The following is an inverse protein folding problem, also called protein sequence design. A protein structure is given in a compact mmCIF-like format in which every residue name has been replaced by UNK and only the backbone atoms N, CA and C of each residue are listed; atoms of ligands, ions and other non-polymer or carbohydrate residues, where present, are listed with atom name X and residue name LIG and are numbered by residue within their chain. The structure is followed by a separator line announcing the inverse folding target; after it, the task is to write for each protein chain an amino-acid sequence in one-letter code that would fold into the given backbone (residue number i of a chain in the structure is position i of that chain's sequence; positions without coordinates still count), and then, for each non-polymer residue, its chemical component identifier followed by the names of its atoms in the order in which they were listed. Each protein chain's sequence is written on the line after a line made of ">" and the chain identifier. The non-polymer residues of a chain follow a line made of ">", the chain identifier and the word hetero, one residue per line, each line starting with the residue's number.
data_IF_216482437693
#
_entry.id   IF_216482437693
#
_cell.length_a   1.000
_cell.length_b   1.000
_cell.length_c   1.000
_cell.angle_alpha   90.00
_cell.angle_beta   90.00
_cell.angle_gamma   90.00
#
_symmetry.space_group_name_H-M   'P 1'
#
loop_
_entity.id
_entity.type
_entity.pdbx_description
1 polymer ?
#
# COMPACT_ATOMS: atom_id res chain seq x y z
N UNK A 1 -37.26 18.45 -3.78
CA UNK A 1 -37.03 16.79 -3.74
C UNK A 1 -35.45 16.59 -2.63
N UNK A 2 -36.09 15.77 -1.58
CA UNK A 2 -35.76 14.83 -0.33
C UNK A 2 -34.42 13.89 -1.07
N UNK A 3 -33.41 14.31 -0.91
CA UNK A 3 -31.92 13.82 -1.71
C UNK A 3 -31.72 12.72 -0.68
N UNK A 4 -32.87 11.27 -0.32
CA UNK A 4 -32.51 10.19 0.00
C UNK A 4 -31.04 9.59 -0.28
N UNK A 5 -30.08 10.42 0.14
CA UNK A 5 -28.62 9.79 -0.29
C UNK A 5 -28.66 8.17 0.48
N UNK A 6 -27.77 7.07 -0.19
CA UNK A 6 -27.66 6.13 0.58
C UNK A 6 -26.63 5.81 1.40
N UNK A 7 -27.09 5.23 2.83
CA UNK A 7 -26.41 5.32 3.98
C UNK A 7 -25.25 4.34 3.31
N UNK A 8 -24.20 4.30 3.76
CA UNK A 8 -23.16 3.19 3.44
C UNK A 8 -23.32 1.93 4.51
N UNK A 9 -23.69 1.00 4.06
CA UNK A 9 -23.57 -0.28 4.77
C UNK A 9 -22.50 -1.37 4.99
N UNK A 10 -21.57 -0.88 3.79
CA UNK A 10 -20.60 -1.90 3.80
C UNK A 10 -19.56 -1.35 3.31
N UNK A 11 -18.57 -2.11 4.09
CA UNK A 11 -17.07 -1.19 3.99
C UNK A 11 -16.25 -2.84 3.38
N UNK A 12 -15.66 -2.54 1.85
CA UNK A 12 -14.59 -3.29 1.35
C UNK A 12 -13.34 -2.79 0.97
N UNK A 13 -12.59 -3.97 1.82
CA UNK A 13 -11.02 -3.28 1.53
C UNK A 13 -10.07 -4.06 1.46
N UNK A 14 -9.46 -3.49 0.02
CA UNK A 14 -8.44 -4.82 -0.89
C UNK A 14 -7.19 -4.07 -0.41
N UNK A 15 -6.33 -4.60 -0.21
CA UNK A 15 -4.93 -4.54 0.07
C UNK A 15 -4.48 -4.64 -1.69
N UNK A 16 -3.45 -3.68 -1.99
CA UNK A 16 -2.48 -3.76 -3.01
C UNK A 16 -1.63 -4.69 -3.66
N UNK A 17 -0.50 -5.28 -2.89
CA UNK A 17 0.39 -5.98 -3.36
C UNK A 17 0.41 -7.53 -2.78
N UNK A 18 0.39 -8.29 -3.46
CA UNK A 18 0.16 -10.04 -3.62
C UNK A 18 -1.17 -9.90 -3.43
N UNK A 19 -2.07 -8.77 -2.98
CA UNK A 19 -3.40 -8.88 -3.09
C UNK A 19 -4.27 -8.40 -4.17
N UNK A 20 -4.68 -7.05 -4.97
CA UNK A 20 -5.14 -6.88 -6.17
C UNK A 20 -4.51 -6.76 -7.47
N UNK A 21 -2.88 -6.84 -6.90
CA UNK A 21 -1.69 -6.05 -7.82
C UNK A 21 -0.81 -7.52 -7.35
N UNK A 22 0.34 -8.39 -8.44
CA UNK A 22 1.43 -8.74 -8.23
C UNK A 22 2.34 -8.47 -8.21
N UNK A 23 2.55 -7.34 -7.34
CA UNK A 23 3.39 -6.43 -7.21
C UNK A 23 5.17 -7.36 -7.66
N UNK A 24 5.83 -7.10 -7.75
CA UNK A 24 7.42 -7.47 -7.98
C UNK A 24 7.85 -7.72 -6.85
N UNK A 25 7.82 -8.69 -6.86
CA UNK A 25 9.30 -8.82 -5.31
C UNK A 25 10.33 -9.04 -5.80
N UNK A 26 11.67 -8.73 -5.31
CA UNK A 26 12.66 -9.09 -5.44
C UNK A 26 13.58 -10.05 -5.35
N UNK A 27 13.85 -10.65 -6.63
CA UNK A 27 14.38 -12.44 -6.92
C UNK A 27 15.46 -12.58 -5.84
N UNK A 28 15.52 -13.43 -4.83
CA UNK A 28 16.61 -13.87 -3.95
C UNK A 28 17.64 -14.65 -5.03
N UNK A 29 17.54 -15.08 -6.06
CA UNK A 29 18.68 -15.48 -7.38
C UNK A 29 19.62 -14.49 -7.39
N UNK A 30 19.16 -13.87 -7.68
CA UNK A 30 20.29 -12.55 -8.03
C UNK A 30 21.01 -12.03 -7.32
N UNK A 31 21.01 -12.05 -5.84
CA UNK A 31 21.10 -11.22 -5.23
C UNK A 31 22.06 -12.30 -3.71
N UNK A 32 22.99 -11.56 -3.85
CA UNK A 32 23.46 -12.16 -2.57
C UNK A 32 22.56 -12.14 -1.01
N UNK A 33 22.58 -13.08 -0.22
CA UNK A 33 21.83 -12.84 0.55
C UNK A 33 21.67 -11.65 1.49
N UNK A 34 22.81 -11.25 2.16
CA UNK A 34 22.76 -9.49 2.59
C UNK A 34 22.17 -8.32 2.53
N UNK A 35 22.28 -8.62 1.05
CA UNK A 35 21.80 -7.69 0.00
C UNK A 35 19.88 -8.05 -0.21
N UNK A 36 19.75 -9.17 -0.16
CA UNK A 36 18.08 -9.12 -0.27
C UNK A 36 17.75 -9.11 0.96
N UNK A 37 18.21 -9.60 2.02
CA UNK A 37 17.62 -9.14 3.45
C UNK A 37 17.35 -7.95 3.55
N UNK A 38 18.70 -7.02 2.62
CA UNK A 38 18.47 -5.37 2.99
C UNK A 38 17.15 -4.68 2.02
N UNK A 39 17.05 -5.25 0.74
CA UNK A 39 16.36 -4.96 -0.12
C UNK A 39 14.74 -4.94 0.45
N UNK A 40 14.76 -5.45 1.46
CA UNK A 40 13.02 -5.83 2.10
C UNK A 40 12.83 -5.47 2.96
N UNK A 41 14.57 -4.73 3.74
CA UNK A 41 14.25 -3.84 5.60
C UNK A 41 14.29 -2.39 5.22
N UNK A 42 12.97 -2.01 5.35
CA UNK A 42 12.98 -0.14 4.92
C UNK A 42 14.10 0.42 6.16
N UNK A 43 14.66 -0.18 7.01
CA UNK A 43 15.19 0.28 8.08
C UNK A 43 17.11 0.23 7.94
N UNK A 44 17.20 -0.91 7.09
CA UNK A 44 18.70 -1.02 6.85
C UNK A 44 19.20 0.16 5.85
N UNK A 45 18.13 0.26 4.96
CA UNK A 45 18.65 0.67 3.54
C UNK A 45 17.57 1.83 3.70
N UNK A 46 18.15 3.35 2.40
CA UNK A 46 17.26 4.16 2.71
C UNK A 46 16.12 4.39 2.73
N UNK A 47 15.28 2.95 1.27
CA UNK A 47 13.78 3.24 1.43
C UNK A 47 14.16 1.22 0.55
N UNK A 48 13.23 0.42 1.66
CA UNK A 48 13.00 -0.71 1.16
C UNK A 48 12.57 -0.75 -0.27
N UNK A 49 12.46 -2.14 -0.98
CA UNK A 49 11.78 -2.38 -2.11
C UNK A 49 10.52 -1.76 -2.40
N UNK A 50 9.77 -2.19 -1.36
CA UNK A 50 7.86 -1.92 -1.44
C UNK A 50 7.72 -0.10 -1.17
N UNK A 51 8.84 0.40 -0.62
CA UNK A 51 9.15 1.87 -0.51
C UNK A 51 9.69 2.92 -1.71
N UNK A 52 10.25 1.83 -2.11
CA UNK A 52 11.06 2.31 -3.22
C UNK A 52 9.98 2.63 -4.98
N UNK A 53 10.21 3.64 -6.03
CA UNK A 53 9.07 3.68 -6.56
C UNK A 53 9.33 2.58 -7.75
N UNK A 54 10.58 2.09 -7.88
CA UNK A 54 11.32 1.10 -9.09
C UNK A 54 10.90 0.03 -8.69
N UNK A 55 10.14 -0.62 -7.84
CA UNK A 55 9.62 -1.32 -7.15
C UNK A 55 7.82 -1.47 -8.44
N UNK A 56 7.71 -0.49 -8.97
CA UNK A 56 6.46 -0.47 -9.42
C UNK A 56 6.80 0.25 -11.20
N UNK A 57 7.89 0.25 -11.21
CA UNK A 57 8.72 0.98 -12.53
C UNK A 57 8.34 -0.15 -13.61
N UNK A 58 7.32 -0.59 -14.07
CA UNK A 58 7.55 -1.24 -15.41
C UNK A 58 7.44 -0.38 -16.54
N UNK A 59 7.98 -1.64 -18.13
CA UNK A 59 8.17 -1.02 -19.35
C UNK A 59 7.33 -0.36 -19.67
N UNK A 60 7.28 -0.03 -20.73
CA UNK A 60 5.71 1.02 -21.62
C UNK A 60 4.86 0.14 -22.14
N UNK A 61 5.32 -1.19 -22.60
CA UNK A 61 4.84 -2.00 -23.26
C UNK A 61 3.51 -2.31 -22.19
N UNK A 62 4.80 -3.43 -20.84
CA UNK A 62 3.52 -3.31 -19.76
C UNK A 62 2.57 -1.81 -19.71
N UNK A 63 2.65 -1.05 -19.47
CA UNK A 63 1.63 -0.38 -19.00
C UNK A 63 0.97 0.11 -19.90
N UNK A 64 1.16 0.15 -21.65
CA UNK A 64 -0.06 0.03 -22.57
C UNK A 64 -0.80 -0.94 -22.78
N UNK A 65 -0.44 -2.26 -21.86
CA UNK A 65 -1.56 -3.11 -22.02
C UNK A 65 -2.16 -3.62 -20.48
N UNK A 66 -1.85 -2.27 -20.02
CA UNK A 66 -2.78 -2.00 -18.73
C UNK A 66 -2.25 -3.07 -17.65
N UNK A 67 -1.01 -3.51 -17.52
CA UNK A 67 -0.80 -5.03 -16.99
C UNK A 67 -0.91 -5.46 -17.36
N UNK A 68 -1.60 -6.04 -17.92
CA UNK A 68 -2.44 -7.30 -18.62
C UNK A 68 -1.59 -8.57 -17.76
N UNK A 69 -1.95 -9.82 -17.21
CA UNK A 69 -1.44 -10.72 -16.59
C UNK A 69 -0.95 -10.20 -14.86
N UNK A 70 -0.71 -9.25 -14.38
CA UNK A 70 -0.28 -8.60 -12.85
C UNK A 70 -1.21 -8.65 -12.09
N UNK A 71 -2.29 -8.66 -12.78
CA UNK A 71 -3.61 -8.16 -12.02
C UNK A 71 -4.32 -9.60 -11.33
N UNK A 72 -4.67 -9.58 -10.22
CA UNK A 72 -5.64 -10.79 -9.65
C UNK A 72 -6.96 -9.94 -10.60
N UNK A 73 -7.20 -11.17 -10.98
CA UNK A 73 -8.55 -10.95 -12.08
C UNK A 73 -9.57 -11.34 -11.11
N UNK A 74 -9.73 -12.21 -9.96
CA UNK A 74 -10.78 -12.41 -8.86
C UNK A 74 -10.93 -11.39 -7.94
N UNK A 75 -10.09 -10.90 -7.16
CA UNK A 75 -10.02 -9.46 -6.79
C UNK A 75 -10.87 -8.15 -7.45
N UNK A 76 -10.04 -8.37 -8.67
CA UNK A 76 -10.46 -7.15 -9.56
C UNK A 76 -12.48 -7.15 -9.81
N UNK A 77 -12.87 -8.27 -9.62
CA UNK A 77 -13.94 -8.53 -9.52
C UNK A 77 -14.97 -8.16 -8.68
N UNK A 78 -14.54 -8.92 -7.64
CA UNK A 78 -14.62 -7.97 -6.15
C UNK A 78 -14.79 -6.53 -6.05
N UNK A 79 -13.71 -5.92 -6.26
CA UNK A 79 -13.51 -4.83 -6.38
C UNK A 79 -14.79 -3.80 -7.29
N UNK A 80 -15.23 -4.83 -8.63
CA UNK A 80 -15.95 -3.96 -9.46
C UNK A 80 -17.55 -4.33 -8.80
N UNK A 81 -17.34 -5.80 -8.20
CA UNK A 81 -19.23 -5.91 -7.67
C UNK A 81 -19.39 -4.18 -6.58
N UNK A 82 -18.13 -4.32 -5.31
CA UNK A 82 -18.02 -3.50 -4.60
C UNK A 82 -18.24 -1.62 -5.35
N UNK A 83 -18.17 -1.33 -6.76
CA UNK A 83 -17.75 -0.26 -6.55
C UNK A 83 -19.53 -0.21 -7.11
N UNK A 84 -20.07 -1.32 -7.80
CA UNK A 84 -21.58 -0.92 -7.92
C UNK A 84 -22.42 -1.11 -7.88
N UNK A 85 -21.86 -1.64 -6.14
CA UNK A 85 -22.70 -1.42 -5.32
C UNK A 85 -23.35 0.13 -4.04
N UNK A 86 -24.38 0.63 -4.60
CA UNK A 86 -24.39 2.10 -4.20
C UNK A 86 -24.25 2.37 -2.56
N UNK A 87 -23.78 1.26 -1.78
CA UNK A 87 -24.08 1.09 -0.21
C UNK A 87 -22.79 0.88 0.16
N UNK A 88 -21.79 0.68 -0.68
CA UNK A 88 -20.60 -0.33 -0.30
C UNK A 88 -19.35 1.07 -0.54
N UNK A 89 -18.77 1.02 0.54
CA UNK A 89 -17.34 1.84 0.77
C UNK A 89 -16.71 0.97 0.17
N UNK A 90 -15.68 1.25 -1.30
CA UNK A 90 -15.20 0.47 -2.07
C UNK A 90 -13.32 0.89 -2.14
N UNK A 91 -12.53 0.06 -1.11
CA UNK A 91 -11.11 0.88 -0.52
C UNK A 91 -10.37 0.40 -1.00
N UNK A 92 -9.05 0.92 -1.58
CA UNK A 92 -7.48 0.16 -1.48
C UNK A 92 -7.38 0.70 0.03
N UNK A 93 -6.39 -0.05 0.36
CA UNK A 93 -5.62 -0.01 1.48
C UNK A 93 -4.00 -0.45 1.41
N UNK A 94 -3.18 -0.12 1.31
CA UNK A 94 -1.86 -0.44 0.95
C UNK A 94 -0.54 0.15 1.97
N UNK A 95 0.43 -0.51 2.34
CA UNK A 95 1.51 -0.19 2.91
C UNK A 95 2.30 0.71 2.32
N UNK A 96 1.98 0.98 1.27
CA UNK A 96 3.01 1.91 0.54
C UNK A 96 2.73 3.42 0.64
N UNK A 97 3.94 4.47 1.02
CA UNK A 97 3.76 5.01 1.06
C UNK A 97 3.56 6.15 0.18
N UNK A 98 2.57 7.32 0.88
CA UNK A 98 1.92 8.46 0.28
C UNK A 98 2.43 8.99 -0.49
N UNK A 99 3.97 9.90 -0.42
CA UNK A 99 4.34 10.40 -1.05
C UNK A 99 5.13 9.73 -2.14
N UNK A 100 5.29 8.29 -2.41
CA UNK A 100 5.97 7.99 -3.08
C UNK A 100 5.28 7.51 -4.55
N UNK A 101 3.79 7.10 -3.84
CA UNK A 101 2.93 5.90 -4.85
C UNK A 101 1.61 6.54 -4.82
N UNK A 102 1.41 7.62 -4.46
CA UNK A 102 -0.12 7.82 -4.37
C UNK A 102 -0.92 8.21 -5.85
N UNK A 103 0.39 8.83 -6.98
CA UNK A 103 0.20 9.14 -8.21
C UNK A 103 0.22 7.73 -9.09
N UNK A 104 1.43 7.00 -8.62
CA UNK A 104 1.49 6.12 -9.14
C UNK A 104 -0.05 4.76 -9.67
N UNK A 105 -0.25 4.61 -7.95
CA UNK A 105 -1.53 3.66 -7.91
C UNK A 105 -2.32 4.06 -8.17
N UNK A 106 -2.83 4.95 -8.31
CA UNK A 106 -4.02 6.08 -8.79
C UNK A 106 -4.18 6.04 -10.25
N UNK A 107 -2.77 6.09 -10.83
CA UNK A 107 -2.79 5.94 -12.24
C UNK A 107 -2.87 4.40 -12.79
N UNK A 108 -2.41 3.39 -12.27
CA UNK A 108 -2.31 2.15 -12.11
C UNK A 108 -4.51 1.87 -11.96
N UNK A 109 -4.58 2.15 -10.75
CA UNK A 109 -5.94 1.49 -10.67
C UNK A 109 -6.74 2.09 -12.05
N UNK A 110 -6.77 3.45 -11.94
CA UNK A 110 -7.88 4.05 -12.98
C UNK A 110 -7.49 3.58 -14.59
N UNK A 111 -6.55 3.22 -14.77
CA UNK A 111 -6.53 2.91 -16.32
C UNK A 111 -6.63 1.52 -16.67
N UNK A 112 -6.66 0.71 -15.11
CA UNK A 112 -7.61 -0.84 -14.95
C UNK A 112 -9.12 -0.09 -15.09
N UNK A 113 -9.44 0.82 -14.87
CA UNK A 113 -11.16 1.39 -14.33
C UNK A 113 -11.67 0.86 -13.27
N UNK A 114 -10.50 1.12 -12.20
CA UNK A 114 -11.03 0.10 -11.05
C UNK A 114 -11.32 2.00 -10.44
N UNK A 115 -12.45 2.14 -9.48
CA UNK A 115 -12.29 3.69 -9.31
C UNK A 115 -12.72 3.73 -7.38
N UNK A 116 -11.93 3.45 -6.67
CA UNK A 116 -11.98 3.40 -5.53
C UNK A 116 -13.02 4.96 -4.85
N UNK A 117 -13.40 4.37 -3.51
CA UNK A 117 -14.44 5.63 -3.32
C UNK A 117 -12.77 5.94 -2.45
N UNK A 118 -12.17 5.29 -1.52
CA UNK A 118 -10.88 5.67 -0.75
C UNK A 118 -9.58 5.26 -1.52
N UNK A 119 -8.38 5.95 -0.99
CA UNK A 119 -7.16 5.71 -1.28
C UNK A 119 -6.20 5.30 -0.11
N UNK A 120 -6.43 4.64 0.72
CA UNK A 120 -5.37 4.52 1.92
C UNK A 120 -4.09 4.28 1.24
N UNK A 121 -3.05 5.13 1.36
CA UNK A 121 -1.63 4.81 1.15
C UNK A 121 -0.98 5.06 2.66
N UNK A 122 0.15 5.11 3.18
CA UNK A 122 0.52 5.21 4.69
C UNK A 122 1.01 6.45 4.57
N UNK A 123 0.72 7.24 5.23
CA UNK A 123 0.88 8.49 5.60
C UNK A 123 2.70 8.84 6.19
N UNK A 124 3.18 9.62 5.66
CA UNK A 124 4.62 10.12 5.83
C UNK A 124 4.76 10.58 7.40
N UNK A 125 3.53 10.99 7.94
CA UNK A 125 3.40 11.51 9.04
C UNK A 125 2.47 10.87 10.14
N UNK A 126 2.41 10.93 11.49
CA UNK A 126 1.07 10.40 12.26
C UNK A 126 -0.15 11.04 12.19
N UNK A 127 -0.56 11.57 10.89
CA UNK A 127 -1.75 12.70 10.77
C UNK A 127 -2.43 11.87 9.26
N UNK A 128 -3.76 11.55 9.59
CA UNK A 128 -4.27 11.41 8.08
C UNK A 128 -5.50 12.53 8.25
N UNK A 129 -4.45 13.72 7.01
CA UNK A 129 -5.33 14.28 6.10
C UNK A 129 -6.71 13.38 5.07
N UNK A 130 -8.18 14.09 5.05
CA UNK A 130 -8.96 12.59 4.83
C UNK A 130 -9.22 13.28 3.08
N UNK A 131 -8.99 14.65 3.06
CA UNK A 131 -8.75 15.33 1.57
C UNK A 131 -7.97 14.39 0.54
N UNK A 132 -6.68 13.97 1.39
CA UNK A 132 -5.90 13.42 0.30
C UNK A 132 -6.29 11.34 0.15
N UNK A 133 -7.33 11.36 0.87
CA UNK A 133 -7.89 9.86 0.79
C UNK A 133 -9.27 9.42 0.15
N UNK A 134 -9.92 10.37 0.31
CA UNK A 134 -11.48 10.40 -0.46
C UNK A 134 -11.27 11.13 -2.04
N UNK A 135 -12.10 10.14 -2.69
CA UNK A 135 -12.12 10.38 -4.26
C UNK A 135 -13.38 11.43 -4.04
N UNK A 136 -13.55 11.94 -4.88
CA UNK A 136 -14.59 12.71 -5.17
C UNK A 136 -15.78 12.47 -5.62
N UNK A 137 -15.48 10.73 -6.43
CA UNK A 137 -16.43 10.41 -7.34
C UNK A 137 -17.16 9.72 -6.08
N UNK A 138 -16.98 9.45 -4.73
CA UNK A 138 -18.30 9.18 -3.70
C UNK A 138 -18.92 10.19 -3.17
N UNK A 139 -19.15 11.49 -3.72
CA UNK A 139 -20.35 12.18 -4.13
C UNK A 139 -21.38 11.98 -4.23
N UNK A 140 -21.44 11.02 -5.53
CA UNK A 140 -22.35 10.47 -6.03
C UNK A 140 -23.14 8.77 -4.62
N UNK A 141 -22.43 8.89 -4.19
CA UNK A 141 -22.86 8.03 -2.72
C UNK A 141 -23.66 8.56 -1.90
N UNK A 142 -22.54 9.34 -1.17
CA UNK A 142 -22.91 10.25 0.35
C UNK A 142 -23.30 11.43 0.06
N UNK A 143 -23.29 12.06 -0.90
CA UNK A 143 -23.63 13.89 -1.47
C UNK A 143 -22.30 14.66 -1.06
N UNK A 144 -22.48 16.03 -1.80
CA UNK A 144 -21.46 17.21 -1.60
C UNK A 144 -21.13 16.72 0.24
N UNK A 145 -22.44 17.58 0.82
CA UNK A 145 -22.20 17.70 2.28
C UNK A 145 -21.53 17.06 2.88
N UNK A 146 -21.71 15.50 3.29
CA UNK A 146 -21.02 14.46 3.72
C UNK A 146 -19.99 14.51 2.91
N UNK A 147 -19.42 14.59 1.39
CA UNK A 147 -18.20 14.63 1.24
C UNK A 147 -17.06 15.84 1.95
N UNK A 148 -17.91 17.10 2.08
CA UNK A 148 -17.42 18.25 2.21
C UNK A 148 -16.68 18.14 3.66
N UNK A 149 -17.83 17.50 4.52
CA UNK A 149 -17.60 17.33 6.18
C UNK A 149 -16.49 16.01 6.44
N UNK A 150 -16.48 15.13 5.51
CA UNK A 150 -15.22 13.72 5.49
C UNK A 150 -13.97 15.09 5.12
N UNK A 151 -13.73 15.98 4.19
CA UNK A 151 -12.07 15.88 3.90
C UNK A 151 -12.01 17.12 4.38
N UNK A 152 -12.48 17.86 5.09
CA UNK A 152 -12.30 18.76 6.47
C UNK A 152 -11.45 17.62 7.67
N UNK A 153 -11.36 16.47 8.17
CA UNK A 153 -11.03 15.84 9.13
C UNK A 153 -9.48 15.58 8.97
N UNK A 154 -8.84 15.62 10.04
CA UNK A 154 -7.70 15.06 10.61
C UNK A 154 -7.75 14.31 11.38
N UNK A 155 -6.98 13.01 11.30
CA UNK A 155 -6.78 12.40 12.29
C UNK A 155 -5.45 11.62 12.66
N UNK A 156 -4.75 12.20 13.80
CA UNK A 156 -4.01 11.67 14.45
C UNK A 156 -4.07 10.57 14.40
N UNK A 157 -3.22 9.41 14.70
CA UNK A 157 -2.52 8.27 14.79
C UNK A 157 -2.14 7.97 15.98
N UNK A 158 -2.25 7.55 17.35
CA UNK A 158 -1.98 7.36 18.65
C UNK A 158 -0.84 6.25 18.42
N UNK A 159 0.15 6.54 18.44
CA UNK A 159 2.05 5.99 19.00
C UNK A 159 2.99 6.21 19.53
N UNK A 160 2.90 5.88 20.47
CA UNK A 160 4.88 6.29 20.95
C UNK A 160 5.80 6.06 20.16
N UNK A 161 5.73 5.74 19.30
CA UNK A 161 6.97 5.99 18.36
C UNK A 161 7.53 7.05 16.99
N UNK A 162 8.54 7.08 17.03
CA UNK A 162 8.46 7.84 15.71
C UNK A 162 8.28 7.55 14.50
N UNK A 163 7.85 5.83 14.27
CA UNK A 163 7.44 5.36 13.22
C UNK A 163 6.02 5.24 12.98
N UNK A 164 5.94 5.20 11.86
CA UNK A 164 4.54 4.42 11.47
C UNK A 164 4.51 3.11 10.74
N UNK A 165 3.88 2.32 11.94
CA UNK A 165 4.18 0.78 10.87
C UNK A 165 3.04 0.68 10.42
N UNK A 166 2.97 -0.19 9.41
CA UNK A 166 1.62 -0.63 8.12
C UNK A 166 0.55 -0.86 9.19
N UNK A 167 0.42 -2.20 10.09
CA UNK A 167 -0.63 -2.49 10.75
C UNK A 167 -1.29 -1.30 11.46
N UNK A 168 -0.70 -0.84 11.93
CA UNK A 168 -0.50 0.22 13.05
C UNK A 168 -1.90 1.59 12.40
N UNK A 169 -1.23 1.81 10.75
CA UNK A 169 -1.50 2.43 9.72
C UNK A 169 -2.99 1.93 9.71
N UNK A 170 -3.23 0.76 9.29
CA UNK A 170 -4.36 0.38 8.57
C UNK A 170 -5.23 0.30 9.73
N UNK A 171 -5.18 -0.51 10.82
CA UNK A 171 -6.24 -0.41 11.99
C UNK A 171 -6.84 0.88 12.22
N UNK A 172 -5.47 2.06 12.59
CA UNK A 172 -6.52 3.17 12.85
C UNK A 172 -7.44 4.14 11.64
N UNK A 173 -6.43 3.42 10.17
CA UNK A 173 -7.82 4.13 8.68
C UNK A 173 -9.08 3.26 8.99
N UNK A 174 -9.07 2.01 9.06
CA UNK A 174 -10.22 1.14 9.63
C UNK A 174 -11.07 1.43 10.59
N UNK A 175 -10.36 1.95 11.77
CA UNK A 175 -11.61 2.65 12.91
C UNK A 175 -12.09 4.22 12.82
N UNK A 176 -11.59 4.95 11.83
CA UNK A 176 -12.05 6.16 10.98
C UNK A 176 -12.89 6.17 10.44
N UNK A 177 -12.90 5.26 9.19
CA UNK A 177 -13.66 4.40 8.54
C UNK A 177 -15.12 4.23 8.59
N UNK A 178 -14.99 3.73 9.93
CA UNK A 178 -16.36 2.66 10.89
C UNK A 178 -16.84 4.21 11.32
N UNK A 179 -16.19 4.84 12.03
CA UNK A 179 -16.39 6.80 12.66
C UNK A 179 -17.25 7.99 11.42
N UNK A 180 -16.63 7.61 10.22
CA UNK A 180 -17.36 8.19 9.15
C UNK A 180 -18.35 7.67 8.70
N UNK A 181 -18.63 6.81 8.89
CA UNK A 181 -19.68 5.80 8.15
C UNK A 181 -20.41 5.00 9.54
N UNK A 182 -21.14 5.35 10.29
CA UNK A 182 -21.97 4.60 11.80
C UNK A 182 -22.79 3.91 11.40
N UNK A 183 -23.85 3.81 10.00
CA UNK A 183 -24.48 2.51 9.35
C UNK A 183 -23.73 1.63 8.98
N UNK A 184 -22.65 1.45 8.81
CA UNK A 184 -21.72 0.40 8.37
C UNK A 184 -22.16 -0.98 9.19
N UNK A 185 -22.73 -1.65 8.31
CA UNK A 185 -22.83 -3.23 9.64
C UNK A 185 -21.95 -4.58 8.75
N UNK A 186 -21.74 -4.33 8.03
CA UNK A 186 -20.60 -5.13 7.26
C UNK A 186 -19.27 -4.79 7.12
N UNK A 187 -18.16 -5.66 7.24
CA UNK A 187 -16.67 -4.81 6.80
C UNK A 187 -15.97 -6.45 6.18
N UNK A 188 -15.29 -6.36 5.20
CA UNK A 188 -14.62 -7.49 4.57
C UNK A 188 -13.29 -6.50 3.96
N UNK A 189 -12.43 -7.83 4.31
CA UNK A 189 -11.09 -7.27 3.92
C UNK A 189 -10.13 -8.20 3.24
N UNK A 190 -8.97 -8.09 2.40
CA UNK A 190 -8.63 -8.94 1.65
C UNK A 190 -7.07 -8.73 1.42
N UNK A 191 -6.44 -9.16 1.92
CA UNK A 191 -4.88 -9.03 2.06
C UNK A 191 -4.45 -10.26 2.49
N UNK A 192 -2.88 -10.32 1.46
CA UNK A 192 -2.00 -11.60 1.09
C UNK A 192 -1.08 -12.31 2.41
N UNK A 193 -1.16 -11.18 3.79
CA UNK A 193 -0.44 -11.55 4.62
C UNK A 193 -1.20 -11.81 5.96
N UNK A 194 -1.30 -13.24 5.90
CA UNK A 194 -1.78 -14.74 6.45
C UNK A 194 -1.27 -13.64 7.96
N UNK A 195 -0.94 -13.55 8.89
CA UNK A 195 -0.75 -12.52 10.03
C UNK A 195 -1.16 -11.16 10.26
N UNK A 196 -1.38 -10.38 9.23
CA UNK A 196 -2.33 -9.18 9.09
C UNK A 196 -3.68 -9.79 8.75
N UNK A 197 -4.08 -11.23 8.33
CA UNK A 197 -5.27 -11.37 8.17
C UNK A 197 -5.96 -11.80 9.32
N UNK A 198 -5.29 -12.69 10.66
CA UNK A 198 -5.03 -12.84 11.49
C UNK A 198 -5.01 -11.95 12.69
N UNK A 199 -4.98 -10.85 12.25
CA UNK A 199 -4.70 -9.62 13.64
C UNK A 199 -6.00 -8.85 12.84
N UNK A 200 -6.34 -8.78 11.93
CA UNK A 200 -7.72 -7.94 11.80
C UNK A 200 -9.12 -8.69 11.53
N UNK A 201 -8.61 -9.86 11.63
CA UNK A 201 -10.20 -10.58 12.34
C UNK A 201 -10.64 -10.64 13.46
N UNK A 202 -9.14 -11.06 14.85
CA UNK A 202 -9.68 -10.67 15.68
C UNK A 202 -10.22 -9.09 16.31
N UNK A 203 -9.53 -8.01 15.98
CA UNK A 203 -10.16 -6.60 15.68
C UNK A 203 -11.89 -6.54 14.98
N UNK A 204 -11.61 -7.78 13.92
CA UNK A 204 -13.40 -8.21 13.56
C UNK A 204 -14.05 -8.56 15.00
N UNK A 205 -13.63 -9.27 14.94
CA UNK A 205 -14.20 -10.14 16.05
C UNK A 205 -14.97 -9.54 17.14
N UNK A 206 -13.72 -8.43 17.79
CA UNK A 206 -14.41 -7.40 18.97
C UNK A 206 -15.45 -6.57 18.44
N UNK A 207 -15.63 -5.81 17.02
CA UNK A 207 -16.40 -5.13 16.61
C UNK A 207 -17.62 -5.79 16.94
N UNK A 208 -17.81 -7.33 16.05
CA UNK A 208 -19.07 -8.13 16.41
C UNK A 208 -19.43 -8.20 17.34
N UNK A 209 -18.58 -8.65 18.90
CA UNK A 209 -18.61 -9.11 20.37
C UNK A 209 -19.58 -7.74 20.61
N UNK A 210 -19.13 -6.14 20.40
CA UNK A 210 -19.75 -4.62 20.57
C UNK A 210 -21.33 -4.63 20.22
N UNK A 211 -21.36 -5.29 18.96
CA UNK A 211 -22.58 -4.60 18.24
C UNK A 211 -22.50 -3.95 17.16
N UNK A 212 -20.88 -3.36 16.94
CA UNK A 212 -20.76 -2.51 15.94
C UNK A 212 -21.05 -2.61 14.30
N UNK A 213 -20.39 -4.24 14.42
CA UNK A 213 -21.03 -4.18 13.15
C UNK A 213 -21.96 -5.88 13.37
N UNK A 214 -22.49 -6.63 12.26
CA UNK A 214 -23.01 -7.94 12.28
C UNK A 214 -21.99 -8.85 11.75
N UNK A 215 -21.50 -8.04 10.63
CA UNK A 215 -20.64 -9.09 9.82
C UNK A 215 -19.92 -8.91 9.58
N UNK A 216 -18.21 -9.05 9.71
CA UNK A 216 -17.05 -8.91 9.46
C UNK A 216 -15.72 -10.13 9.37
N UNK A 217 -15.48 -9.86 8.23
CA UNK A 217 -14.25 -10.80 7.52
C UNK A 217 -12.95 -10.49 6.87
N UNK A 218 -11.80 -10.89 7.44
CA UNK A 218 -10.47 -11.01 6.72
C UNK A 218 -10.47 -12.20 6.11
N UNK A 219 -10.15 -12.10 4.93
CA UNK A 219 -10.50 -13.10 4.20
C UNK A 219 -8.51 -13.05 3.69
N UNK A 220 -7.73 -14.48 3.36
CA UNK A 220 -6.58 -14.23 2.96
C UNK A 220 -6.60 -14.95 1.00
N UNK A 221 -5.75 -13.64 0.79
CA UNK A 221 -5.51 -13.79 -0.38
C UNK A 221 -4.08 -14.29 -0.91
N UNK A 222 -4.29 -15.56 -2.08
CA UNK A 222 -2.54 -15.71 -2.66
C UNK A 222 -2.49 -15.92 -3.82
N UNK A 223 -1.54 -14.64 -4.12
CA UNK A 223 -1.16 -14.60 -5.60
C UNK A 223 0.00 -15.09 -5.98
N UNK A 224 0.73 -16.13 -7.19
CA UNK A 224 1.61 -16.67 -7.47
C UNK A 224 2.53 -15.20 -7.11
N UNK A 225 3.82 -15.17 -6.63
CA UNK A 225 5.02 -14.18 -7.01
C UNK A 225 5.08 -14.28 -8.58
N UNK A 226 6.17 -13.18 -8.66
CA UNK A 226 6.32 -12.29 -9.42
C UNK A 226 7.88 -11.55 -9.27
N UNK A 227 8.52 -11.48 -10.70
CA UNK A 227 9.57 -11.13 -10.38
C UNK A 227 9.79 -9.76 -11.74
N UNK A 228 10.66 -9.33 -11.97
CA UNK A 228 10.87 -8.63 -13.10
C UNK A 228 12.13 -9.09 -13.57
N UNK A 229 12.07 -9.26 -15.00
CA UNK A 229 13.27 -9.65 -15.55
C UNK A 229 14.54 -9.18 -15.39
N UNK A 230 15.17 -10.04 -14.85
CA UNK A 230 16.87 -9.64 -14.27
C UNK A 230 17.33 -8.52 -14.73
N UNK A 231 17.17 -7.77 -16.14
CA UNK A 231 18.08 -6.47 -16.43
C UNK A 231 16.95 -5.73 -15.55
N UNK A 232 15.73 -5.53 -15.61
CA UNK A 232 14.93 -4.13 -15.43
C UNK A 232 15.02 -4.24 -13.44
N UNK A 233 15.12 -6.09 -12.98
CA UNK A 233 15.75 -5.64 -11.31
C UNK A 233 16.97 -5.37 -10.95
N UNK A 234 18.01 -5.43 -11.79
CA UNK A 234 19.30 -5.14 -11.58
C UNK A 234 19.16 -3.39 -11.97
N UNK A 235 18.35 -2.85 -12.90
CA UNK A 235 17.95 -0.93 -12.87
C UNK A 235 17.54 -0.67 -11.60
N UNK A 236 16.12 -1.71 -10.84
CA UNK A 236 15.64 -1.36 -9.60
C UNK A 236 16.27 -1.08 -8.52
N UNK A 237 17.61 -2.28 -8.31
CA UNK A 237 18.62 -2.13 -7.39
C UNK A 237 19.62 -1.30 -7.22
N UNK A 238 19.94 -1.48 -8.72
CA UNK A 238 21.18 -0.28 -8.78
C UNK A 238 20.52 1.48 -8.39
N UNK A 239 19.52 1.58 -8.67
CA UNK A 239 18.78 2.76 -8.40
C UNK A 239 18.37 3.27 -6.74
N UNK A 240 18.63 1.82 -6.24
CA UNK A 240 18.03 1.35 -4.55
C UNK A 240 19.14 2.19 -3.97
N UNK A 241 20.67 1.52 -4.71
CA UNK A 241 22.02 1.81 -3.96
C UNK A 241 22.12 3.12 -4.22
N UNK A 242 22.02 3.63 -5.65
CA UNK A 242 22.57 4.88 -5.81
C UNK A 242 22.11 6.12 -4.90
N UNK A 243 20.70 5.77 -4.23
CA UNK A 243 19.69 7.26 -3.42
C UNK A 243 20.52 6.56 -2.36
N UNK A 244 20.39 5.44 -1.32
CA UNK A 244 21.05 5.15 -0.35
C UNK A 244 22.40 5.57 -0.39
N UNK A 245 23.33 5.92 -1.20
CA UNK A 245 24.65 6.57 -1.22
C UNK A 245 24.96 7.90 -1.47
N UNK A 246 23.53 8.32 -2.04
CA UNK A 246 23.33 9.85 -1.97
C UNK A 246 23.36 10.15 -0.59
N UNK A 247 21.97 9.34 0.45
CA UNK A 247 21.91 9.56 1.91
C UNK A 247 22.64 9.74 2.60
N UNK A 248 23.99 9.01 2.14
CA UNK A 248 24.58 8.36 3.36
C UNK A 248 25.98 9.59 2.77
N UNK A 249 26.36 10.04 2.06
CA UNK A 249 27.03 11.23 1.62
C UNK A 249 26.33 12.40 2.55
N UNK A 250 25.21 12.48 1.92
CA UNK A 250 24.62 13.73 2.82
C UNK A 250 24.72 13.85 4.13
N UNK A 251 24.13 12.62 4.73
CA UNK A 251 24.48 12.83 6.15
C UNK A 251 25.79 12.67 6.90
N UNK A 252 26.71 12.20 5.53
CA UNK A 252 28.20 12.48 6.56
C UNK A 252 28.78 13.91 6.36
N UNK A 253 28.33 14.83 5.47
CA UNK A 253 28.53 16.42 5.66
C UNK A 253 27.92 17.07 6.27
N UNK A 254 26.75 16.59 7.09
CA UNK A 254 25.93 17.38 8.21
C UNK A 254 26.83 16.54 9.38
N UNK A 255 27.25 18.06 10.22
CA UNK A 255 28.28 17.61 11.20
C UNK A 255 27.35 17.28 12.20
N UNK A 256 26.37 16.29 12.19
CA UNK A 256 25.64 15.76 13.37
C UNK A 256 25.76 14.25 13.88
N UNK A 257 26.77 13.91 14.47
CA UNK A 257 26.61 13.07 15.01
C UNK A 257 26.34 12.02 16.34
N UNK A 258 25.11 12.57 15.93
CA UNK A 258 24.03 12.11 17.23
C UNK A 258 22.96 11.71 16.53
N UNK A 259 22.85 10.52 15.41
CA UNK A 259 22.20 9.96 14.78
C UNK A 259 22.51 9.35 13.74
N UNK A 260 23.07 8.02 14.03
CA UNK A 260 23.80 6.76 12.58
C UNK A 260 22.29 6.59 11.84
N UNK A 261 21.54 7.16 11.33
CA UNK A 261 20.17 6.71 10.73
C UNK A 261 20.24 5.59 9.83
N UNK A 262 21.41 5.13 8.93
CA UNK A 262 21.77 3.87 8.44
C UNK A 262 23.15 3.22 9.44
N UNK A 263 22.38 1.92 8.91
CA UNK A 263 23.64 1.15 9.99
C UNK A 263 24.54 0.43 8.63
N UNK A 264 24.04 0.97 7.00
CA UNK A 264 25.08 0.43 6.07
C UNK A 264 25.81 2.18 5.87
N UNK A 265 27.03 1.73 5.37
CA UNK A 265 27.93 2.68 4.96
C UNK A 265 27.86 2.82 2.68
N UNK A 266 28.36 3.06 2.36
CA UNK A 266 28.42 3.36 0.79
C UNK A 266 28.02 1.92 0.43
N UNK A 267 27.23 1.33 -0.53
CA UNK A 267 27.34 0.46 -0.94
C UNK A 267 27.79 0.61 -2.69
N UNK A 268 28.03 -0.66 -3.28
CA UNK A 268 28.44 -1.04 -4.54
C UNK A 268 28.19 -2.36 -4.88
N UNK A 269 27.46 -2.40 -6.03
CA UNK A 269 27.46 -4.04 -6.87
C UNK A 269 28.70 -4.57 -7.47
N UNK A 270 29.57 -5.45 -7.41
CA UNK A 270 29.99 -6.28 -8.00
C UNK A 270 29.56 -7.44 -8.66
N UNK A 271 29.99 -7.64 -10.00
CA UNK A 271 29.76 -8.69 -10.50
C UNK A 271 30.44 -10.02 -9.68
N UNK A 272 29.57 -10.92 -9.37
CA UNK A 272 30.34 -12.25 -9.35
C UNK A 272 31.18 -12.49 -10.22
N UNK A 273 32.40 -12.80 -9.70
CA UNK A 273 33.56 -13.65 -10.29
C UNK A 273 33.94 -14.99 -11.16
N UNK A 274 32.24 -15.59 -10.75
CA UNK A 274 32.16 -16.71 -11.98
C UNK A 274 31.71 -16.76 -13.58
N UNK A 275 32.12 -15.39 -14.01
CA UNK A 275 31.73 -15.09 -15.17
C UNK A 275 32.36 -14.48 -15.79
N UNK A 276 34.14 -15.32 -15.62
CA UNK A 276 34.89 -15.72 -16.31
C UNK A 276 35.61 -16.94 -16.52
N UNK A 277 35.03 -17.71 -17.05
CA UNK A 277 35.47 -18.62 -17.59
C UNK A 277 34.94 -19.02 -18.90
N UNK A 278 36.22 -18.14 -20.15
CA UNK A 278 35.76 -18.74 -21.45
C UNK A 278 35.50 -20.15 -22.30
N UNK A 279 34.61 -20.25 -22.90
CA UNK A 279 35.12 -21.47 -23.40
C UNK A 279 36.03 -21.61 -24.11
#
# INVERSE_FOLDING_TARGET
>A
MTDSKNLITRINIFDFDGTLFASPQPNRELWMDPLFGYLKNDSMFYKGWYQHKGSLSFDESVRRRRWKGWWNDEIVNLVRESMDNPTSLTVLLTGRGYSEFHHIITDMVERKGLKFDVLGLKPDQHTLNWNSYYSPSIIQKIGTKKYEELIRNETIMENNNDRVYTKDFKLAFIKELLRHHPSVSSIYLWDDRVHHVKYFQLFFDDLKLRGIVQEAIANTVFLPIRYFDPYQEYLVVQAMIDDHNKAVERFSTQADQSSRRFSLGKIQLVPSSAATQPF
#
